data_IF_931734778691
#
_entry.id   IF_931734778691
#
_cell.length_a   1.000
_cell.length_b   1.000
_cell.length_c   1.000
_cell.angle_alpha   90.00
_cell.angle_beta   90.00
_cell.angle_gamma   90.00
#
_symmetry.space_group_name_H-M   'P 1'
#
loop_
_entity.id
_entity.type
_entity.pdbx_description
1 polymer ?
#
# COMPACT_ATOMS: atom_id res chain seq x y z
N UNK A 1 3.02 21.81 5.95
CA UNK A 1 3.43 20.69 4.97
C UNK A 1 4.31 19.55 5.50
N UNK A 2 3.55 18.65 5.91
CA UNK A 2 4.24 17.35 6.67
C UNK A 2 4.97 16.37 5.35
N UNK A 3 5.99 16.15 6.23
CA UNK A 3 7.02 15.30 4.83
C UNK A 3 6.03 14.25 4.39
N UNK A 4 5.81 14.22 2.88
CA UNK A 4 5.28 12.91 2.30
C UNK A 4 5.85 11.61 2.32
N UNK A 5 6.64 11.37 2.90
CA UNK A 5 7.68 10.28 3.47
C UNK A 5 8.17 10.66 4.56
N UNK A 6 8.24 9.00 5.89
CA UNK A 6 8.39 8.60 6.57
C UNK A 6 7.62 8.58 7.88
N UNK A 7 6.66 7.51 7.76
CA UNK A 7 5.74 7.09 8.97
C UNK A 7 5.92 5.62 8.76
N UNK A 8 5.51 5.03 9.77
CA UNK A 8 6.27 4.90 11.14
C UNK A 8 7.80 4.98 11.53
N UNK A 9 7.98 5.34 12.38
CA UNK A 9 9.55 4.89 12.80
C UNK A 9 9.23 3.76 13.77
N UNK A 10 10.40 3.02 14.39
CA UNK A 10 10.18 1.53 15.12
C UNK A 10 9.33 1.62 16.28
N UNK A 11 8.80 1.04 16.39
CA UNK A 11 7.49 0.32 17.46
C UNK A 11 6.18 2.08 17.24
N UNK A 12 6.63 3.01 16.33
CA UNK A 12 5.39 3.78 16.55
C UNK A 12 4.21 3.15 15.55
N UNK A 13 2.99 4.19 15.62
CA UNK A 13 1.91 4.25 14.80
C UNK A 13 2.00 5.79 14.33
N UNK A 14 1.09 5.60 13.01
CA UNK A 14 0.42 6.53 12.15
C UNK A 14 -0.70 6.58 11.83
N UNK A 15 -1.89 7.63 12.42
CA UNK A 15 -3.47 7.42 12.41
C UNK A 15 -2.93 8.33 11.16
N UNK A 16 -3.93 7.92 9.81
CA UNK A 16 -4.32 8.41 9.03
C UNK A 16 -6.32 8.20 8.42
N UNK A 17 -6.68 9.40 8.33
CA UNK A 17 -8.28 9.51 8.06
C UNK A 17 -8.12 9.72 6.63
N UNK A 18 -8.61 8.98 5.57
CA UNK A 18 -8.95 8.95 4.23
C UNK A 18 -9.74 10.27 4.01
N UNK A 19 -10.75 10.16 4.60
CA UNK A 19 -11.44 11.28 3.93
C UNK A 19 -12.29 11.43 2.78
N UNK A 20 -12.43 12.28 1.88
CA UNK A 20 -12.77 11.96 0.60
C UNK A 20 -11.85 11.56 -0.36
N UNK A 21 -10.98 10.42 -0.10
CA UNK A 21 -9.83 10.27 -1.14
C UNK A 21 -9.87 8.89 -0.74
N UNK A 22 -8.94 7.90 -1.49
CA UNK A 22 -8.57 6.89 -1.39
C UNK A 22 -6.96 6.97 -1.45
N UNK A 23 -6.49 5.66 -0.62
CA UNK A 23 -4.98 5.78 -0.57
C UNK A 23 -4.46 4.67 -0.56
N UNK A 24 -3.37 4.05 -1.08
CA UNK A 24 -2.37 3.60 -0.81
C UNK A 24 -1.16 3.28 0.12
N UNK A 25 -0.99 2.39 0.57
CA UNK A 25 0.02 2.08 2.14
C UNK A 25 0.91 1.22 0.70
N UNK A 26 1.65 2.19 0.43
CA UNK A 26 3.16 1.47 -0.40
C UNK A 26 4.45 1.22 0.71
N UNK A 27 4.83 0.15 1.03
CA UNK A 27 6.11 0.31 1.36
C UNK A 27 7.06 0.42 0.17
N UNK A 28 7.87 1.72 0.43
CA UNK A 28 9.01 1.86 -0.21
C UNK A 28 10.90 0.74 0.51
N UNK A 29 10.68 1.13 2.21
CA UNK A 29 11.39 0.21 2.76
C UNK A 29 11.42 -0.18 3.79
N UNK A 30 11.00 -1.21 4.58
CA UNK A 30 10.81 -1.57 5.70
C UNK A 30 9.61 -2.76 5.49
N UNK A 31 8.95 -3.05 7.18
CA UNK A 31 6.94 -3.95 7.00
C UNK A 31 6.54 -3.07 7.59
N UNK A 32 5.03 -3.12 7.56
CA UNK A 32 4.33 -2.76 8.68
C UNK A 32 3.21 -3.33 8.37
N UNK A 33 1.95 -2.90 9.83
CA UNK A 33 0.65 -3.28 9.92
C UNK A 33 -0.04 -1.90 9.62
N UNK A 34 -0.92 -2.68 8.94
CA UNK A 34 -1.79 -1.21 8.41
C UNK A 34 -3.36 -1.95 8.90
N UNK A 35 -4.24 -1.08 10.13
CA UNK A 35 -5.13 -1.76 10.51
C UNK A 35 -6.24 -0.66 10.52
N UNK A 36 -7.77 -1.35 9.75
CA UNK A 36 -8.76 -0.70 9.71
C UNK A 36 -10.00 -1.49 9.80
N UNK A 37 -10.53 -0.75 10.47
CA UNK A 37 -12.14 -1.59 10.41
C UNK A 37 -11.80 -2.45 11.32
N UNK A 38 -10.91 -2.64 12.22
CA UNK A 38 -10.54 -3.67 13.27
C UNK A 38 -10.02 -4.79 12.90
N UNK A 39 -10.15 -5.00 11.30
CA UNK A 39 -8.87 -5.92 10.36
C UNK A 39 -7.24 -5.09 10.28
N UNK A 40 -6.30 -6.12 10.76
CA UNK A 40 -4.85 -5.98 10.65
C UNK A 40 -5.04 -6.88 9.11
N UNK A 41 -3.55 -5.96 8.33
CA UNK A 41 -3.34 -6.29 7.04
C UNK A 41 -1.51 -6.26 7.38
N UNK A 42 -0.92 -6.74 7.10
CA UNK A 42 0.55 -7.37 7.39
C UNK A 42 0.94 -6.89 6.14
N UNK A 43 1.57 -5.65 6.13
CA UNK A 43 2.59 -5.72 4.35
C UNK A 43 3.70 -6.32 4.90
N UNK A 44 4.81 -7.35 4.24
CA UNK A 44 5.95 -7.74 4.52
C UNK A 44 7.18 -6.81 4.24
N UNK A 45 6.71 -5.80 2.91
CA UNK A 45 7.76 -4.86 2.20
C UNK A 45 8.57 -5.30 1.66
N UNK A 46 9.49 -4.67 1.79
CA UNK A 46 11.01 -4.40 1.11
C UNK A 46 12.33 -3.88 1.74
N UNK A 47 13.21 -4.14 1.33
CA UNK A 47 14.27 -3.52 1.91
C UNK A 47 15.48 -2.56 1.59
N UNK A 48 14.45 -2.34 0.38
CA UNK A 48 14.57 -0.85 -0.75
C UNK A 48 14.24 -1.07 -2.02
N UNK A 49 13.40 0.03 -2.89
CA UNK A 49 13.06 0.14 -3.85
C UNK A 49 13.13 -1.24 -4.79
N UNK A 50 14.34 -1.14 -5.25
CA UNK A 50 14.81 -2.21 -6.15
C UNK A 50 15.01 -3.62 -5.33
N UNK A 51 14.87 -3.67 -4.63
CA UNK A 51 15.47 -5.33 -3.89
C UNK A 51 14.35 -6.22 -4.15
N UNK A 52 12.85 -5.77 -4.57
CA UNK A 52 12.12 -7.06 -4.40
C UNK A 52 11.18 -6.31 -5.05
N UNK A 53 9.82 -7.01 -5.41
CA UNK A 53 8.32 -6.64 -5.31
C UNK A 53 7.65 -6.79 -4.58
N UNK A 54 6.75 -5.64 -4.08
CA UNK A 54 6.58 -5.51 -2.83
C UNK A 54 5.02 -5.72 -3.04
N UNK A 55 4.59 -6.43 -1.55
CA UNK A 55 2.79 -5.84 -1.15
C UNK A 55 2.57 -4.40 -0.76
N UNK A 56 1.25 -3.93 -1.06
CA UNK A 56 0.53 -2.94 -0.58
C UNK A 56 -0.61 -2.74 0.18
N UNK A 57 -1.41 -2.14 0.78
CA UNK A 57 -2.87 -2.43 0.89
C UNK A 57 -3.52 -0.62 0.62
N UNK A 58 -4.48 -1.31 -0.54
CA UNK A 58 -5.62 0.16 -0.33
C UNK A 58 -6.73 0.45 0.38
N UNK A 59 -6.24 1.55 0.54
CA UNK A 59 -7.34 2.14 2.15
C UNK A 59 -9.12 3.08 1.02
N UNK A 60 -9.62 2.43 1.54
CA UNK A 60 -11.30 3.42 0.87
C UNK A 60 -11.06 4.75 1.02
N UNK A 61 -12.11 5.57 0.67
CA UNK A 61 -12.88 6.96 1.69
C UNK A 61 -13.21 6.29 2.56
N UNK A 62 -13.32 7.19 3.47
CA UNK A 62 -14.16 7.44 4.61
C UNK A 62 -13.56 6.81 6.09
N UNK A 63 -12.24 5.47 5.54
CA UNK A 63 -11.75 5.24 6.53
C UNK A 63 -10.54 5.71 7.29
N UNK A 64 -10.50 5.23 8.72
CA UNK A 64 -9.53 5.44 9.64
C UNK A 64 -9.07 4.60 9.69
N UNK A 65 -7.31 4.96 9.54
CA UNK A 65 -6.72 3.75 9.56
C UNK A 65 -5.36 4.14 10.70
N UNK A 66 -4.77 2.62 11.01
CA UNK A 66 -3.41 3.01 11.52
C UNK A 66 -2.43 2.40 11.44
N UNK A 67 -1.49 2.99 11.09
CA UNK A 67 0.08 2.11 10.18
C UNK A 67 1.14 1.77 11.39
N UNK A 68 1.59 0.70 11.99
CA UNK A 68 2.07 0.60 12.81
C UNK A 68 3.44 0.07 12.18
N UNK A 69 4.75 -0.25 13.00
CA UNK A 69 5.84 -0.60 12.14
C UNK A 69 6.85 -0.77 13.61
N UNK A 70 7.18 -2.07 13.67
CA UNK A 70 8.48 -2.64 14.58
C UNK A 70 9.36 -1.95 14.55
N UNK A 71 10.40 -2.02 13.59
CA UNK A 71 11.65 -1.84 13.07
C UNK A 71 11.57 -0.25 12.10
N UNK A 72 10.37 0.56 12.34
CA UNK A 72 10.16 1.17 11.25
C UNK A 72 10.42 1.22 9.56
N UNK A 73 10.37 2.39 9.07
CA UNK A 73 10.37 2.55 7.37
C UNK A 73 9.85 3.15 6.57
N UNK A 74 10.09 3.68 5.29
CA UNK A 74 9.68 4.53 4.54
C UNK A 74 8.57 3.98 3.71
N UNK A 75 7.60 4.62 3.70
CA UNK A 75 6.12 4.14 2.98
C UNK A 75 5.64 5.43 2.48
N UNK A 76 5.19 5.22 0.81
CA UNK A 76 4.43 6.41 0.54
C UNK A 76 2.83 5.93 0.76
N UNK A 77 2.12 7.56 1.15
CA UNK A 77 0.39 7.37 0.85
C UNK A 77 0.30 8.46 -0.38
N UNK A 78 0.59 7.00 -1.93
CA UNK A 78 -0.41 7.67 -2.67
C UNK A 78 -1.63 8.45 -2.89
N UNK A 79 -2.36 9.15 -3.00
CA UNK A 79 -3.82 9.55 -2.79
C UNK A 79 -4.83 10.19 -3.82
N UNK A 80 -5.85 9.80 -4.41
CA UNK A 80 -6.84 10.43 -4.98
C UNK A 80 -7.43 10.33 -4.62
N UNK A 81 -8.73 12.03 -4.74
CA UNK A 81 -10.04 12.35 -4.45
C UNK A 81 -10.75 11.63 -5.17
N UNK A 82 -11.90 11.17 -4.78
CA UNK A 82 -12.99 10.37 -5.32
C UNK A 82 -14.33 10.66 -4.77
N UNK A 83 -15.17 11.12 -5.64
CA UNK A 83 -16.56 11.19 -5.17
C UNK A 83 -17.49 9.74 -5.33
N UNK A 84 -16.85 8.53 -5.75
CA UNK A 84 -17.57 7.48 -6.32
C UNK A 84 -16.71 6.21 -5.91
N UNK A 85 -16.89 5.27 -4.23
CA UNK A 85 -16.35 4.65 -4.04
C UNK A 85 -16.50 3.28 -4.80
N UNK A 86 -16.00 3.51 -5.97
CA UNK A 86 -15.93 1.79 -6.68
C UNK A 86 -14.75 2.10 -7.33
N UNK A 87 -13.49 0.88 -7.12
CA UNK A 87 -12.15 0.78 -7.58
C UNK A 87 -12.28 -0.55 -8.18
N UNK A 88 -11.85 -0.42 -9.59
CA UNK A 88 -10.91 -1.76 -10.10
C UNK A 88 -9.60 -2.13 -10.00
N UNK A 89 -9.70 -2.80 -9.50
CA UNK A 89 -7.93 -3.18 -9.32
C UNK A 89 -7.65 -4.67 -9.54
N UNK A 90 -6.32 -4.13 -11.03
CA UNK A 90 -5.87 -5.69 -11.30
C UNK A 90 -4.84 -5.37 -11.01
N UNK A 91 -4.10 -6.61 -10.80
CA UNK A 91 -2.44 -7.21 -10.10
C UNK A 91 -2.17 -8.56 -10.89
N UNK A 92 -1.40 -7.86 -11.81
CA UNK A 92 -0.60 -9.42 -12.22
C UNK A 92 0.48 -9.79 -11.68
N UNK A 93 1.25 -10.87 -11.24
CA UNK A 93 2.20 -11.36 -10.46
C UNK A 93 3.36 -11.91 -11.59
N UNK A 94 4.12 -12.40 -11.54
CA UNK A 94 5.49 -13.50 -12.36
C UNK A 94 4.98 -14.70 -12.11
N UNK A 95 5.86 -15.39 -12.72
CA UNK A 95 5.80 -16.69 -13.10
C UNK A 95 6.40 -17.50 -11.84
N UNK A 96 7.61 -16.76 -10.67
CA UNK A 96 7.79 -17.34 -9.84
C UNK A 96 6.71 -16.95 -9.08
N UNK A 97 5.70 -15.93 -8.60
CA UNK A 97 4.86 -15.23 -8.00
C UNK A 97 3.73 -14.68 -8.25
N UNK A 98 2.52 -16.32 -9.03
CA UNK A 98 1.86 -15.77 -9.81
C UNK A 98 0.53 -15.20 -9.31
N UNK A 99 -0.15 -14.28 -9.90
CA UNK A 99 -1.54 -13.29 -9.49
C UNK A 99 -1.79 -12.90 -10.81
N UNK A 100 -3.33 -13.46 -10.77
CA UNK A 100 -4.27 -12.83 -11.59
C UNK A 100 -5.51 -12.71 -11.43
N UNK A 101 -5.52 -11.84 -10.45
CA UNK A 101 -7.29 -11.56 -9.24
C UNK A 101 -7.17 -9.72 -10.05
N UNK A 102 -8.68 -10.24 -10.62
CA UNK A 102 -9.78 -8.89 -10.85
C UNK A 102 -10.79 -9.39 -10.05
N UNK A 103 -10.72 -8.16 -9.28
CA UNK A 103 -12.03 -7.75 -8.27
C UNK A 103 -12.48 -7.00 -8.26
N UNK A 104 -13.70 -6.59 -8.26
CA UNK A 104 -14.37 -5.59 -7.80
C UNK A 104 -14.33 -5.26 -6.36
N UNK A 105 -13.69 -3.73 -6.19
CA UNK A 105 -13.65 -3.16 -4.51
C UNK A 105 -15.18 -2.20 -4.48
N UNK A 106 -15.72 -2.44 -3.52
CA UNK A 106 -16.35 -1.41 -3.36
C UNK A 106 -15.84 -0.62 -1.91
N UNK A 107 -17.01 0.41 -1.79
CA UNK A 107 -16.82 1.40 -0.81
C UNK A 107 -16.63 0.75 0.36
N UNK A 108 -15.38 1.00 1.07
CA UNK A 108 -15.17 0.52 2.56
C UNK A 108 -14.30 -1.04 2.52
N UNK A 109 -14.28 -1.66 1.17
CA UNK A 109 -13.64 -2.73 0.95
C UNK A 109 -11.61 -2.32 1.00
N UNK A 110 -11.23 -2.75 2.15
CA UNK A 110 -9.70 -2.82 1.69
C UNK A 110 -8.60 -4.18 1.42
N UNK A 111 -7.77 -3.65 0.70
CA UNK A 111 -7.36 -4.99 0.02
C UNK A 111 -5.54 -5.01 -0.15
N UNK A 112 -5.63 -5.81 0.15
CA UNK A 112 -3.90 -6.47 0.49
C UNK A 112 -3.95 -7.01 -1.00
N UNK A 113 -2.49 -6.26 -1.91
CA UNK A 113 -1.75 -6.80 -2.92
C UNK A 113 -0.75 -7.87 -2.68
N UNK A 114 -0.61 -9.16 -2.37
CA UNK A 114 0.58 -9.49 -2.69
C UNK A 114 1.46 -9.08 -4.04
N UNK A 115 3.05 -8.83 -3.59
CA UNK A 115 3.44 -8.67 -5.19
C UNK A 115 3.06 -8.17 -6.02
N UNK A 116 2.35 -7.00 -5.77
CA UNK A 116 1.86 -5.89 -6.85
C UNK A 116 2.66 -4.72 -7.56
N UNK A 117 3.91 -4.60 -7.16
CA UNK A 117 4.89 -2.97 -7.68
C UNK A 117 6.35 -3.57 -7.71
N UNK A 118 7.01 -3.77 -9.10
CA UNK A 118 8.08 -3.65 -9.16
C UNK A 118 8.37 -1.91 -10.08
N UNK A 119 9.21 -1.30 -9.44
CA UNK A 119 10.05 -0.13 -10.33
C UNK A 119 10.13 -0.99 -11.65
N UNK A 120 10.36 -0.42 -12.72
CA UNK A 120 10.81 -0.83 -14.01
C UNK A 120 12.42 -0.09 -14.39
N UNK A 121 13.11 -1.71 -14.31
CA UNK A 121 14.56 -0.94 -14.84
C UNK A 121 14.97 -1.33 -16.50
N UNK A 122 14.33 -0.65 -17.04
CA UNK A 122 15.07 -0.93 -19.25
C UNK A 122 14.02 -0.28 -19.97
N UNK A 123 14.67 0.53 -20.21
CA UNK A 123 14.54 1.13 -22.11
C UNK A 123 16.45 1.33 -22.05
N UNK A 124 16.67 0.11 -22.33
CA UNK A 124 18.42 0.64 -22.31
C UNK A 124 18.53 -0.21 -23.38
N UNK A 125 17.91 -0.58 -24.66
CA UNK A 125 18.20 -1.53 -25.90
C UNK A 125 17.28 -0.60 -26.89
N UNK A 126 18.21 -0.06 -27.67
CA UNK A 126 17.92 0.69 -29.11
C UNK A 126 19.15 1.39 -29.21
#
# INVERSE_FOLDING_TARGET
>A
MSSKYHLPGPGEAHALSTRDSEFLVLPLTGSCTVTTDGTAFELTGRTGVFASVTDFAYLPRESEALISSADGGRFALPSARTEHGFGYQRVNGTPERPIDVLAEVRSGDTVLIPHGWLPFEGLNER
#
